data_IF_717827860946
#
_entry.id   IF_717827860946
#
_cell.length_a   1.000
_cell.length_b   1.000
_cell.length_c   1.000
_cell.angle_alpha   90.00
_cell.angle_beta   90.00
_cell.angle_gamma   90.00
#
_symmetry.space_group_name_H-M   'P 1'
#
loop_
_entity.id
_entity.type
_entity.pdbx_description
1 polymer ?
#
# COMPACT_ATOMS: atom_id res chain seq x y z
N UNK A 1 2.47 -47.47 -5.52
CA UNK A 1 1.83 -47.02 -4.00
C UNK A 1 2.71 -45.19 -3.53
N UNK A 2 3.64 -44.88 -3.74
CA UNK A 2 4.27 -43.48 -3.46
C UNK A 2 4.04 -42.18 -4.06
N UNK A 3 3.13 -42.57 -5.53
CA UNK A 3 2.52 -41.23 -5.69
C UNK A 3 1.56 -40.95 -5.19
N UNK A 4 0.50 -41.47 -4.59
CA UNK A 4 -0.65 -40.75 -4.05
C UNK A 4 -0.70 -40.10 -2.99
N UNK A 5 0.04 -40.71 -1.67
CA UNK A 5 0.41 -39.55 -0.76
C UNK A 5 0.98 -38.49 -0.79
N UNK A 6 1.97 -38.25 -2.06
CA UNK A 6 2.96 -37.26 -1.97
C UNK A 6 1.66 -35.72 -2.77
N UNK A 7 0.50 -36.23 -3.63
CA UNK A 7 -0.49 -35.61 -4.14
C UNK A 7 -1.71 -34.84 -2.73
N UNK A 8 -1.74 -35.40 -1.83
CA UNK A 8 -2.71 -35.10 -0.38
C UNK A 8 -1.64 -33.95 0.19
N UNK A 9 -0.48 -34.26 0.64
CA UNK A 9 0.06 -33.52 1.41
C UNK A 9 0.68 -32.09 0.60
N UNK A 10 0.91 -32.19 -0.83
CA UNK A 10 1.01 -30.92 -1.60
C UNK A 10 -0.91 -29.98 -1.31
N UNK A 11 -1.75 -30.57 -1.53
CA UNK A 11 -2.83 -30.09 -1.33
C UNK A 11 -3.06 -29.43 0.28
N UNK A 12 -2.62 -30.08 1.05
CA UNK A 12 -2.80 -29.35 2.30
C UNK A 12 -2.00 -28.16 2.63
N UNK A 13 -0.23 -28.20 1.90
CA UNK A 13 0.65 -26.99 1.80
C UNK A 13 0.16 -25.98 1.30
N UNK A 14 -0.75 -25.81 0.01
CA UNK A 14 -0.94 -25.02 -0.19
C UNK A 14 -2.67 -24.10 0.02
N UNK A 15 -3.09 -24.94 0.63
CA UNK A 15 -4.39 -24.33 1.39
C UNK A 15 -3.69 -23.64 2.43
N UNK A 16 -2.80 -24.25 3.49
CA UNK A 16 -2.00 -23.28 4.62
C UNK A 16 -1.58 -22.36 4.24
N UNK A 17 -0.82 -22.24 2.99
CA UNK A 17 0.24 -21.42 3.20
C UNK A 17 -0.88 -19.88 2.24
N UNK A 18 -2.22 -20.28 1.37
CA UNK A 18 -2.79 -19.77 1.20
C UNK A 18 -3.64 -18.95 2.23
N UNK A 19 -3.75 -19.42 3.15
CA UNK A 19 -4.69 -19.04 4.17
C UNK A 19 -3.79 -18.03 5.98
N UNK A 20 -2.44 -18.36 5.00
CA UNK A 20 -1.35 -17.33 5.89
C UNK A 20 -1.28 -16.27 4.66
N UNK A 21 -1.30 -16.23 3.58
CA UNK A 21 -0.86 -15.16 3.18
C UNK A 21 -2.33 -14.17 3.19
N UNK A 22 -3.48 -14.86 3.35
CA UNK A 22 -4.86 -14.07 3.79
C UNK A 22 -4.47 -13.17 4.77
N UNK A 23 -4.16 -14.09 5.92
CA UNK A 23 -4.30 -13.19 7.28
C UNK A 23 -2.99 -12.29 7.45
N UNK A 24 -1.89 -12.37 6.70
CA UNK A 24 -1.42 -11.10 6.64
C UNK A 24 -1.48 -9.79 5.53
N UNK A 25 -2.16 -10.15 4.56
CA UNK A 25 -3.11 -8.99 3.95
C UNK A 25 -4.14 -8.66 4.36
N UNK A 26 -4.63 -9.18 5.61
CA UNK A 26 -6.20 -8.74 6.16
C UNK A 26 -5.03 -7.80 7.00
N UNK A 27 -3.98 -8.31 7.88
CA UNK A 27 -3.43 -7.60 8.72
C UNK A 27 -2.66 -5.98 7.92
N UNK A 28 -2.19 -6.05 6.62
CA UNK A 28 -1.84 -4.95 6.17
C UNK A 28 -2.91 -4.22 5.84
N UNK A 29 -3.88 -4.70 4.87
CA UNK A 29 -5.40 -3.71 5.36
C UNK A 29 -5.76 -3.40 6.59
N UNK A 30 -5.77 -3.75 7.81
CA UNK A 30 -6.31 -3.34 8.94
C UNK A 30 -5.13 -1.90 9.25
N UNK A 31 -3.80 -1.85 9.14
CA UNK A 31 -3.13 -1.33 9.00
C UNK A 31 -3.29 0.01 8.13
N UNK A 32 -3.57 0.28 7.03
CA UNK A 32 -3.84 1.20 5.90
C UNK A 32 -4.93 1.90 6.11
N UNK A 33 -6.09 0.78 7.06
CA UNK A 33 -7.40 1.56 7.20
C UNK A 33 -7.37 2.42 8.63
N UNK A 34 -6.34 2.22 9.64
CA UNK A 34 -6.21 2.85 10.56
C UNK A 34 -4.97 4.11 10.45
N UNK A 35 -4.72 4.20 8.86
CA UNK A 35 -4.37 5.84 8.34
C UNK A 35 -3.40 6.18 8.49
N UNK A 36 -2.42 7.33 7.74
CA UNK A 36 -1.19 7.12 7.25
C UNK A 36 0.05 7.33 8.86
N UNK A 37 -0.83 7.49 9.59
CA UNK A 37 0.25 7.37 11.20
C UNK A 37 0.43 6.20 11.02
N UNK A 38 -0.76 4.84 11.13
CA UNK A 38 -0.28 3.53 11.39
C UNK A 38 0.73 2.96 10.19
N UNK A 39 0.47 3.04 8.88
CA UNK A 39 1.12 3.15 7.99
C UNK A 39 2.06 3.44 7.67
N UNK A 40 3.12 4.81 8.24
CA UNK A 40 4.21 5.23 8.37
C UNK A 40 4.90 4.22 9.61
N UNK A 41 4.23 4.09 10.68
CA UNK A 41 4.80 3.24 12.24
C UNK A 41 5.18 1.78 11.50
N UNK A 42 3.88 1.35 10.89
CA UNK A 42 4.54 0.12 9.81
C UNK A 42 5.69 -0.29 9.14
N UNK A 43 5.74 1.32 8.22
CA UNK A 43 7.06 1.16 7.30
C UNK A 43 8.19 1.21 8.34
N UNK A 44 7.73 1.93 9.36
CA UNK A 44 9.30 1.85 10.86
C UNK A 44 9.26 0.70 10.66
N UNK A 45 8.92 -0.18 11.78
CA UNK A 45 8.70 -1.47 11.93
C UNK A 45 9.13 -2.48 11.23
N UNK A 46 8.66 -2.27 9.90
CA UNK A 46 9.56 -3.36 9.03
C UNK A 46 11.29 -2.68 8.74
N UNK A 47 11.67 -2.01 9.17
CA UNK A 47 13.18 -1.32 8.96
C UNK A 47 13.49 -2.45 10.34
N UNK A 48 13.22 -2.15 11.42
CA UNK A 48 13.45 -2.70 12.00
C UNK A 48 14.11 -4.43 13.09
N UNK A 49 14.58 -4.77 12.31
CA UNK A 49 14.50 -6.57 12.31
C UNK A 49 15.52 -7.27 13.30
N UNK A 50 15.70 -5.44 14.53
CA UNK A 50 16.80 -6.12 15.40
C UNK A 50 16.13 -6.04 16.74
N UNK A 51 14.52 -5.64 16.45
CA UNK A 51 13.60 -5.09 17.78
C UNK A 51 12.42 -6.03 17.06
N UNK A 52 11.76 -6.30 15.85
CA UNK A 52 10.58 -6.98 15.65
C UNK A 52 10.78 -8.41 14.73
N UNK A 53 10.12 -9.68 14.87
CA UNK A 53 9.62 -10.88 13.91
C UNK A 53 10.26 -10.75 12.96
N UNK A 54 10.50 -11.13 12.32
CA UNK A 54 11.23 -11.40 10.50
C UNK A 54 10.02 -11.29 10.12
N UNK A 55 8.91 -12.10 10.53
CA UNK A 55 7.75 -12.51 9.62
C UNK A 55 6.87 -11.05 9.60
N UNK A 56 6.81 -10.20 10.83
CA UNK A 56 6.24 -8.90 11.28
C UNK A 56 6.85 -8.08 9.98
N UNK A 57 8.25 -8.16 10.09
CA UNK A 57 9.02 -7.21 9.52
C UNK A 57 8.67 -7.28 8.20
N UNK A 58 9.03 -8.75 7.37
CA UNK A 58 8.68 -8.93 5.87
C UNK A 58 7.15 -8.72 5.60
N UNK A 59 6.40 -9.06 6.60
CA UNK A 59 4.87 -8.24 5.98
C UNK A 59 4.60 -6.83 6.38
N UNK A 60 4.57 -5.83 6.84
CA UNK A 60 4.50 -4.60 7.06
C UNK A 60 5.70 -4.31 6.07
N UNK A 61 6.75 -4.95 5.54
CA UNK A 61 7.69 -4.10 4.40
C UNK A 61 6.71 -4.01 3.04
N UNK A 62 5.56 -4.51 2.94
CA UNK A 62 4.63 -4.54 2.35
C UNK A 62 4.19 -3.43 2.05
N UNK A 63 3.35 -2.83 3.35
CA UNK A 63 3.14 -0.96 3.24
C UNK A 63 4.25 -0.05 2.91
N UNK A 64 5.72 -0.44 2.43
CA UNK A 64 6.42 0.34 1.48
C UNK A 64 6.31 0.50 0.42
N UNK A 65 5.23 -0.71 -0.45
CA UNK A 65 4.56 -0.29 -1.51
C UNK A 65 3.95 0.58 -1.88
N UNK A 66 3.86 1.62 -3.48
CA UNK A 66 2.88 2.44 -3.92
C UNK A 66 1.56 2.18 -3.75
N UNK A 67 1.54 3.15 -2.47
CA UNK A 67 0.05 3.95 -2.15
C UNK A 67 -0.69 3.64 -3.68
N UNK A 68 -2.03 3.10 -2.93
CA UNK A 68 -3.10 3.41 -4.24
C UNK A 68 -3.38 4.86 -4.64
N UNK A 69 -3.24 5.65 -5.68
CA UNK A 69 -3.16 6.78 -5.81
C UNK A 69 -4.62 7.52 -5.72
N UNK A 70 -5.20 8.35 -4.81
CA UNK A 70 -6.52 8.86 -5.26
C UNK A 70 -7.10 9.56 -6.64
N UNK A 71 -8.31 9.54 -6.53
CA UNK A 71 -8.59 9.89 -8.13
C UNK A 71 -8.28 11.54 -8.16
N UNK A 72 -8.37 11.77 -9.78
CA UNK A 72 -8.07 13.03 -9.89
C UNK A 72 -9.03 14.12 -9.70
N UNK A 73 -10.20 13.76 -9.70
CA UNK A 73 -11.10 14.25 -9.16
C UNK A 73 -11.17 15.18 -7.38
N UNK A 74 -10.04 13.94 -6.94
CA UNK A 74 -10.69 14.56 -5.41
C UNK A 74 -9.25 15.65 -5.23
N UNK A 75 -7.99 15.17 -5.97
CA UNK A 75 -6.91 16.20 -6.09
C UNK A 75 -7.66 17.65 -6.49
N UNK A 76 -8.07 17.72 -7.74
CA UNK A 76 -8.79 18.56 -8.39
C UNK A 76 -9.72 19.51 -7.55
N UNK A 77 -10.05 18.90 -6.32
CA UNK A 77 -11.26 19.49 -5.27
C UNK A 77 -9.74 20.07 -4.30
N UNK A 78 -9.13 19.58 -3.74
CA UNK A 78 -8.01 19.91 -3.21
C UNK A 78 -6.95 21.13 -3.83
N UNK A 79 -6.94 21.26 -4.30
CA UNK A 79 -6.28 22.34 -5.18
C UNK A 79 -7.37 23.35 -5.36
N UNK A 80 -8.51 23.61 -5.71
CA UNK A 80 -9.67 24.49 -5.93
C UNK A 80 -9.95 24.85 -4.02
N UNK A 81 -10.04 23.79 -3.42
CA UNK A 81 -10.20 24.73 -1.92
C UNK A 81 -9.05 25.68 -1.28
N UNK A 82 -7.78 25.15 -1.73
CA UNK A 82 -6.49 25.40 -1.08
C UNK A 82 -6.10 26.87 -2.12
N UNK A 83 -6.36 26.83 -3.47
CA UNK A 83 -6.04 27.94 -4.28
C UNK A 83 -6.81 28.78 -4.78
N UNK A 84 -8.24 28.31 -5.00
CA UNK A 84 -9.52 28.88 -5.42
C UNK A 84 -9.44 28.60 -6.84
N UNK A 85 -10.67 28.74 -7.27
CA UNK A 85 -11.20 28.46 -8.62
C UNK A 85 -10.03 28.25 -10.24
N UNK A 86 -9.46 29.35 -9.88
CA UNK A 86 -8.68 29.67 -11.05
C UNK A 86 -7.10 29.07 -10.91
N UNK A 87 -7.33 28.16 -10.00
CA UNK A 87 -5.55 27.16 -9.15
C UNK A 87 -4.57 27.18 -10.62
N UNK A 88 -5.61 26.42 -11.69
CA UNK A 88 -4.55 26.70 -13.26
C UNK A 88 -3.90 27.57 -13.47
N UNK A 89 -4.31 28.57 -13.39
CA UNK A 89 -3.33 30.14 -13.99
C UNK A 89 -2.45 30.52 -13.06
N UNK A 90 -2.35 29.77 -11.78
CA UNK A 90 -1.07 29.47 -11.28
C UNK A 90 0.16 28.80 -11.61
N UNK A 91 -0.39 27.38 -12.69
CA UNK A 91 0.99 26.46 -13.07
C UNK A 91 0.93 27.05 -14.64
N UNK A 92 2.14 26.83 -15.26
CA UNK A 92 2.38 27.17 -15.96
C UNK A 92 2.20 25.65 -17.77
N UNK A 93 2.16 25.13 -16.86
CA UNK A 93 1.60 23.65 -17.46
C UNK A 93 0.72 22.42 -16.22
N UNK A 94 -0.04 21.72 -16.54
CA UNK A 94 -0.61 21.13 -15.34
C UNK A 94 -1.02 19.89 -16.43
N UNK A 95 -0.17 18.48 -16.44
CA UNK A 95 -0.44 17.37 -16.88
C UNK A 95 -2.03 16.14 -16.03
N UNK A 96 -2.95 16.42 -16.78
CA UNK A 96 -4.41 15.29 -16.20
C UNK A 96 -3.81 14.44 -16.68
N UNK A 97 -2.67 13.28 -16.51
CA UNK A 97 -2.44 11.98 -16.94
C UNK A 97 -1.93 11.57 -15.45
N UNK A 98 -2.86 11.65 -14.57
CA UNK A 98 -2.25 11.18 -13.32
C UNK A 98 -1.28 11.25 -12.50
N UNK A 99 -0.96 10.40 -11.12
CA UNK A 99 0.16 11.21 -10.45
C UNK A 99 1.53 10.43 -10.59
N UNK A 100 2.68 10.65 -11.12
CA UNK A 100 4.02 10.62 -11.23
C UNK A 100 4.13 9.53 -9.97
N UNK A 101 3.78 9.89 -8.74
CA UNK A 101 3.96 8.43 -7.52
C UNK A 101 2.62 8.95 -6.66
N UNK A 102 3.08 7.98 -5.78
CA UNK A 102 1.54 8.31 -4.97
C UNK A 102 2.76 7.13 -3.73
N UNK A 103 2.41 7.99 -2.30
CA UNK A 103 2.65 7.47 -0.76
C UNK A 103 1.58 7.61 0.26
N UNK A 104 2.05 6.98 1.30
CA UNK A 104 0.88 7.45 2.06
C UNK A 104 0.23 8.21 2.79
N UNK A 105 0.63 9.41 2.42
CA UNK A 105 0.33 10.97 2.87
C UNK A 105 -0.28 11.86 1.39
N UNK A 106 0.46 11.58 0.61
CA UNK A 106 0.40 12.26 -0.88
C UNK A 106 0.91 11.99 -2.03
N UNK A 107 -0.10 12.42 -3.01
CA UNK A 107 0.63 12.05 -3.94
C UNK A 107 1.64 13.19 -5.08
N UNK A 108 1.84 12.75 -6.10
CA UNK A 108 2.85 13.77 -6.55
C UNK A 108 2.53 13.94 -8.01
N UNK A 109 2.30 14.70 -8.44
CA UNK A 109 1.63 15.32 -10.05
C UNK A 109 2.56 15.92 -11.22
N UNK A 110 2.52 15.73 -12.28
CA UNK A 110 3.42 16.71 -13.19
C UNK A 110 2.99 17.84 -13.00
N UNK A 111 3.90 18.77 -12.80
CA UNK A 111 3.49 20.87 -13.15
C UNK A 111 3.86 20.92 -14.83
#
# INVERSE_FOLDING_TARGET
>A
MKKSLRRSERGDQQSFTHERKSRKRQFEQGIEFLGPIFVKFGQWVSTRRDIFPRDICDTLSQLQRNATPHSWLDTERLLEETYGPSWRDLFVRFEDEGPIGSGCCAQVCSR
#
